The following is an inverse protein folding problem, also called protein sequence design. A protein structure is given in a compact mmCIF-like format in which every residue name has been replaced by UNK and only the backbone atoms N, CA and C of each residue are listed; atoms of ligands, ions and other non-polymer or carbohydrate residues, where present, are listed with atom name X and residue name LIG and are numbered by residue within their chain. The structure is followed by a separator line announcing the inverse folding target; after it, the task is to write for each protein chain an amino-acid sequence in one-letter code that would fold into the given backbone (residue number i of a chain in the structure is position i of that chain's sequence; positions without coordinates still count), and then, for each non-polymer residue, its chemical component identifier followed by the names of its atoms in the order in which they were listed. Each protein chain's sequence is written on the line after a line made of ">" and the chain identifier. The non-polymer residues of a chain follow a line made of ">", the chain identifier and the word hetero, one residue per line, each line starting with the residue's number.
data_IF_872571795391
#
_entry.id   IF_872571795391
#
_cell.length_a   1.000
_cell.length_b   1.000
_cell.length_c   1.000
_cell.angle_alpha   90.00
_cell.angle_beta   90.00
_cell.angle_gamma   90.00
#
_symmetry.space_group_name_H-M   'P 1'
#
loop_
_entity.id
_entity.type
_entity.pdbx_description
1 polymer ?
#
# COMPACT_ATOMS: atom_id res chain seq x y z
N UNK A 1 -17.71 12.98 -16.10
CA UNK A 1 -17.53 12.59 -17.52
C UNK A 1 -17.48 13.19 -18.27
N UNK A 2 -17.99 14.16 -18.66
CA UNK A 2 -18.11 14.98 -20.03
C UNK A 2 -16.64 16.55 -19.80
N UNK A 3 -16.47 16.62 -18.48
CA UNK A 3 -15.37 17.37 -18.15
C UNK A 3 -13.97 16.65 -18.34
N UNK A 4 -13.82 15.56 -18.30
CA UNK A 4 -12.88 15.33 -18.70
C UNK A 4 -12.37 14.73 -20.25
N UNK A 5 -13.64 14.50 -21.08
CA UNK A 5 -13.18 13.95 -22.24
C UNK A 5 -13.23 15.48 -23.00
N UNK A 6 -14.06 16.74 -22.49
CA UNK A 6 -13.22 17.92 -23.04
C UNK A 6 -11.97 18.61 -22.22
N UNK A 7 -11.17 17.86 -21.44
CA UNK A 7 -10.01 18.31 -21.05
C UNK A 7 -8.69 17.36 -22.33
N UNK A 8 -8.98 16.47 -22.45
CA UNK A 8 -8.94 15.91 -23.05
C UNK A 8 -8.43 15.89 -24.78
N UNK A 9 -9.81 16.07 -25.48
CA UNK A 9 -10.17 17.02 -26.59
C UNK A 9 -9.13 17.85 -26.79
N UNK A 10 -8.91 18.86 -25.78
CA UNK A 10 -8.17 20.40 -25.58
C UNK A 10 -7.29 19.84 -25.64
N UNK A 11 -6.39 18.76 -24.96
CA UNK A 11 -5.09 18.90 -24.70
C UNK A 11 -4.20 18.00 -26.42
N UNK A 12 -5.57 17.12 -26.84
CA UNK A 12 -5.31 16.46 -28.04
C UNK A 12 -4.87 17.56 -29.22
N UNK A 13 -5.84 18.54 -29.14
CA UNK A 13 -5.91 19.80 -30.30
C UNK A 13 -4.71 20.69 -30.21
N UNK A 14 -4.08 21.15 -28.99
CA UNK A 14 -3.01 21.96 -28.61
C UNK A 14 -1.45 21.51 -28.87
N UNK A 15 -1.25 19.67 -28.75
CA UNK A 15 -0.48 18.98 -28.47
C UNK A 15 0.05 18.58 -29.58
N UNK A 16 -0.85 18.22 -30.29
CA UNK A 16 -0.89 17.19 -31.52
C UNK A 16 -1.76 17.73 -32.94
N UNK A 17 -2.04 18.68 -32.67
CA UNK A 17 -3.50 19.88 -34.09
C UNK A 17 -4.07 18.65 -33.88
N UNK A 18 -4.68 17.91 -33.75
CA UNK A 18 -5.95 16.88 -33.53
C UNK A 18 -7.73 17.72 -33.44
N UNK A 19 -8.23 17.67 -34.29
CA UNK A 19 -9.75 17.94 -34.11
C UNK A 19 -9.98 16.91 -32.71
N UNK A 20 -11.39 17.19 -32.22
CA UNK A 20 -11.65 17.10 -30.86
C UNK A 20 -12.81 15.65 -31.81
N UNK A 21 -12.52 14.32 -31.69
CA UNK A 21 -13.82 13.42 -31.96
C UNK A 21 -14.55 13.36 -30.85
N UNK A 22 -15.55 12.27 -31.01
CA UNK A 22 -17.03 12.40 -30.00
C UNK A 22 -16.96 11.01 -29.87
N UNK A 23 -15.82 10.31 -28.82
CA UNK A 23 -15.96 9.27 -28.29
C UNK A 23 -15.91 8.54 -27.21
N UNK A 24 -16.36 8.20 -26.46
CA UNK A 24 -17.20 7.63 -25.02
C UNK A 24 -16.02 6.62 -24.75
N UNK A 25 -15.33 7.30 -23.45
CA UNK A 25 -14.00 6.99 -22.66
C UNK A 25 -13.95 5.28 -22.49
N UNK A 26 -13.22 4.70 -22.56
CA UNK A 26 -13.07 3.03 -22.08
C UNK A 26 -11.61 3.32 -21.36
N UNK A 27 -11.39 3.25 -19.81
CA UNK A 27 -10.30 3.45 -19.20
C UNK A 27 -9.30 2.29 -18.77
N UNK A 28 -8.17 3.07 -18.31
CA UNK A 28 -7.20 1.92 -17.79
C UNK A 28 -5.52 2.62 -17.52
N UNK A 29 -4.71 3.49 -18.51
CA UNK A 29 -3.73 3.67 -18.77
C UNK A 29 -3.79 5.32 -19.05
N UNK A 30 -4.70 5.71 -20.24
CA UNK A 30 -4.70 7.13 -20.39
C UNK A 30 -4.98 7.73 -18.85
N UNK A 31 -5.46 7.71 -18.22
CA UNK A 31 -5.51 8.77 -16.38
C UNK A 31 -4.12 9.03 -16.09
N UNK A 32 -3.02 7.70 -15.90
CA UNK A 32 -1.72 7.79 -15.35
C UNK A 32 -0.80 8.85 -16.26
N UNK A 33 -0.93 8.86 -18.02
CA UNK A 33 -0.53 9.42 -18.92
C UNK A 33 -1.19 10.65 -18.67
N UNK A 34 -2.28 11.06 -18.73
CA UNK A 34 -2.91 12.23 -18.47
C UNK A 34 -2.38 13.03 -17.00
N UNK A 35 -2.43 12.40 -16.07
CA UNK A 35 -1.93 12.97 -15.00
C UNK A 35 -0.47 13.54 -14.87
N UNK A 36 0.27 12.27 -15.37
CA UNK A 36 1.31 12.84 -15.77
C UNK A 36 2.13 14.04 -16.79
N UNK A 37 1.03 13.84 -17.93
CA UNK A 37 1.56 14.98 -18.67
C UNK A 37 1.13 16.52 -18.25
N UNK A 38 -0.17 16.59 -17.20
CA UNK A 38 -0.49 18.02 -16.68
C UNK A 38 0.06 18.50 -15.52
N UNK A 39 1.21 17.34 -14.89
CA UNK A 39 2.00 17.48 -13.87
C UNK A 39 3.43 18.22 -14.58
N UNK A 40 3.55 17.51 -15.27
CA UNK A 40 4.96 18.42 -16.45
C UNK A 40 4.65 19.21 -16.78
N UNK A 41 3.49 19.80 -17.26
CA UNK A 41 2.98 21.07 -17.66
C UNK A 41 2.90 21.90 -16.54
N UNK A 42 2.46 21.43 -15.39
CA UNK A 42 2.44 22.32 -14.32
C UNK A 42 4.01 22.67 -13.96
N UNK A 43 4.99 22.00 -14.36
CA UNK A 43 6.28 21.99 -13.78
C UNK A 43 7.01 23.09 -14.90
N UNK A 44 6.60 22.96 -15.96
CA UNK A 44 7.05 24.05 -17.42
C UNK A 44 6.60 25.11 -16.95
N UNK A 45 4.83 25.50 -16.47
CA UNK A 45 4.76 26.62 -16.57
C UNK A 45 4.93 27.22 -15.09
N UNK A 46 5.46 26.78 -13.80
CA UNK A 46 5.73 27.12 -12.75
C UNK A 46 6.99 27.47 -12.26
N UNK A 47 7.92 26.53 -13.01
CA UNK A 47 9.41 26.03 -12.61
C UNK A 47 10.27 26.58 -13.43
N UNK A 48 10.60 28.05 -13.80
CA UNK A 48 11.70 27.98 -14.64
C UNK A 48 13.05 26.83 -14.99
N UNK A 49 13.77 26.59 -13.62
CA UNK A 49 14.73 26.56 -13.53
C UNK A 49 15.01 24.91 -13.28
N UNK A 50 15.40 23.77 -14.11
CA UNK A 50 16.12 22.54 -13.86
C UNK A 50 15.14 21.56 -13.13
N UNK A 51 13.75 21.64 -13.04
CA UNK A 51 13.28 20.52 -12.94
C UNK A 51 13.63 19.26 -13.65
N UNK A 52 13.85 19.42 -15.10
CA UNK A 52 13.80 18.06 -15.90
C UNK A 52 15.16 17.60 -15.51
N UNK A 53 16.49 18.03 -15.05
CA UNK A 53 17.41 16.97 -14.74
C UNK A 53 17.32 16.79 -13.25
N UNK A 54 16.30 17.34 -12.43
CA UNK A 54 15.73 16.50 -11.11
C UNK A 54 14.85 15.04 -11.65
N UNK A 55 13.68 15.27 -12.51
CA UNK A 55 13.30 13.81 -13.19
C UNK A 55 14.26 12.79 -13.88
N UNK A 56 15.28 13.44 -14.15
CA UNK A 56 16.03 12.23 -15.05
C UNK A 56 17.16 12.26 -14.46
N UNK A 57 17.48 12.37 -12.98
CA UNK A 57 18.20 11.69 -11.56
C UNK A 57 17.10 10.88 -10.85
N UNK A 58 15.98 10.63 -11.27
CA UNK A 58 14.99 9.76 -10.99
C UNK A 58 14.11 10.57 -9.41
N UNK A 59 13.53 11.72 -9.58
CA UNK A 59 12.92 12.44 -8.55
C UNK A 59 11.99 12.23 -9.36
N UNK A 60 11.02 11.82 -8.93
CA UNK A 60 9.14 11.75 -9.05
C UNK A 60 8.98 13.26 -9.31
N UNK A 61 8.35 13.23 -10.70
CA UNK A 61 7.36 14.97 -11.01
C UNK A 61 6.50 15.86 -9.82
N UNK A 62 5.62 15.00 -9.56
CA UNK A 62 4.97 15.15 -8.44
C UNK A 62 5.79 15.80 -7.29
N UNK A 63 6.44 15.16 -6.61
CA UNK A 63 7.23 15.97 -5.87
C UNK A 63 8.27 16.74 -6.08
N UNK A 64 8.54 16.94 -6.69
CA UNK A 64 9.60 18.02 -7.63
C UNK A 64 8.57 19.36 -7.62
N UNK A 65 7.32 19.22 -8.29
CA UNK A 65 6.33 20.34 -7.80
C UNK A 65 6.04 20.52 -6.47
N UNK A 66 5.63 19.61 -5.87
CA UNK A 66 4.96 19.87 -3.87
C UNK A 66 6.61 20.37 -3.48
N UNK A 67 7.35 19.86 -3.25
CA UNK A 67 9.16 20.60 -2.56
C UNK A 67 8.84 21.80 -2.85
N UNK A 68 8.55 22.69 -3.80
CA UNK A 68 8.68 23.60 -4.77
C UNK A 68 7.47 24.69 -4.23
N UNK A 69 6.47 24.18 -4.01
CA UNK A 69 5.26 24.91 -3.28
C UNK A 69 5.38 24.21 -1.63
N UNK A 70 6.69 24.38 -1.02
CA UNK A 70 6.02 23.44 0.24
C UNK A 70 5.88 24.24 1.08
N UNK A 71 6.24 25.74 1.03
CA UNK A 71 5.59 26.82 2.30
C UNK A 71 4.11 27.35 1.62
N UNK A 72 3.78 27.33 0.48
CA UNK A 72 2.04 27.67 0.28
C UNK A 72 1.31 26.83 0.39
N UNK A 73 0.56 27.12 1.42
CA UNK A 73 -0.80 26.24 1.91
C UNK A 73 -1.77 26.50 0.46
N UNK A 74 -2.11 25.44 0.03
CA UNK A 74 -2.73 25.11 -0.85
C UNK A 74 -4.40 25.59 -0.44
N UNK A 75 -5.02 26.61 -1.10
CA UNK A 75 -6.21 27.68 -0.30
C UNK A 75 -7.15 26.35 -1.15
N UNK A 76 -7.70 25.36 -0.18
CA UNK A 76 -8.50 25.12 -0.28
C UNK A 76 -10.07 25.12 -0.61
N UNK A 77 -10.20 26.22 -0.22
CA UNK A 77 -11.40 26.73 -0.08
C UNK A 77 -11.75 27.13 -2.26
N UNK A 78 -10.58 27.53 -2.80
CA UNK A 78 -10.71 27.92 -4.40
C UNK A 78 -10.97 26.50 -4.95
N UNK A 79 -11.12 24.98 -4.01
CA UNK A 79 -10.82 23.48 -5.00
C UNK A 79 -12.29 23.10 -4.64
N UNK A 80 -12.95 24.28 -3.57
CA UNK A 80 -14.21 23.38 -3.23
C UNK A 80 -13.97 21.98 -2.26
N UNK A 81 -12.80 21.82 -1.62
CA UNK A 81 -12.15 20.48 -1.14
C UNK A 81 -11.90 20.83 0.35
N UNK A 82 -12.57 21.88 0.90
CA UNK A 82 -12.38 21.80 2.41
C UNK A 82 -13.56 20.61 3.15
N UNK A 83 -14.59 20.34 3.11
CA UNK A 83 -15.80 19.56 3.31
C UNK A 83 -14.98 18.12 2.98
N UNK A 84 -14.54 17.83 1.95
CA UNK A 84 -13.57 16.44 1.48
C UNK A 84 -12.07 16.56 2.48
N UNK A 85 -11.79 17.44 2.62
CA UNK A 85 -10.53 17.35 3.55
C UNK A 85 -10.57 16.91 5.09
N UNK A 86 -12.35 17.70 6.00
CA UNK A 86 -12.14 17.19 7.14
C UNK A 86 -13.32 15.90 7.01
N UNK A 87 -13.57 15.17 5.87
CA UNK A 87 -14.10 13.97 5.74
C UNK A 87 -13.05 13.01 5.57
N UNK A 88 -11.73 13.28 4.88
CA UNK A 88 -10.86 12.22 4.76
C UNK A 88 -9.74 12.43 6.09
N UNK A 89 -9.72 13.25 6.82
CA UNK A 89 -9.31 13.49 8.71
C UNK A 89 -9.94 12.73 9.19
N UNK A 90 -11.26 12.45 9.18
CA UNK A 90 -12.05 11.82 10.13
C UNK A 90 -11.89 10.67 9.71
N UNK A 91 -11.77 9.64 8.60
CA UNK A 91 -11.77 8.73 8.07
C UNK A 91 -10.45 8.15 8.01
N UNK A 92 -9.38 8.82 8.29
CA UNK A 92 -7.78 8.56 8.50
C UNK A 92 -7.64 8.20 9.94
N UNK A 93 -8.33 9.22 10.81
CA UNK A 93 -8.32 9.18 12.37
C UNK A 93 -9.31 7.98 13.07
N UNK A 94 -10.40 7.91 12.44
CA UNK A 94 -11.19 6.58 12.54
C UNK A 94 -10.11 5.39 12.47
N UNK A 95 -9.47 5.04 10.98
CA UNK A 95 -8.69 3.74 10.66
C UNK A 95 -7.68 4.00 11.54
N UNK A 96 -6.89 4.86 11.90
CA UNK A 96 -5.85 4.72 12.90
C UNK A 96 -6.54 4.52 14.06
N UNK A 97 -7.49 5.12 14.87
CA UNK A 97 -8.12 4.63 15.81
C UNK A 97 -8.36 2.83 15.47
N UNK A 98 -8.55 2.04 14.94
CA UNK A 98 -9.01 0.93 14.74
C UNK A 98 -8.25 -0.12 14.49
N UNK A 99 -6.93 0.34 13.66
CA UNK A 99 -6.06 -0.59 13.38
C UNK A 99 -5.07 -0.09 14.91
N UNK A 100 -4.91 0.91 15.93
CA UNK A 100 -4.30 0.39 17.01
C UNK A 100 -4.68 -0.34 17.91
N UNK A 101 -6.23 -0.20 17.92
CA UNK A 101 -7.34 -0.94 18.94
C UNK A 101 -6.97 -2.66 18.38
N UNK A 102 -6.71 -3.03 17.39
CA UNK A 102 -6.48 -4.41 16.43
C UNK A 102 -5.10 -4.90 17.16
N UNK A 103 -3.88 -3.68 17.05
CA UNK A 103 -2.52 -3.54 17.32
C UNK A 103 -2.92 -4.56 18.69
N UNK A 104 -3.05 -3.56 19.54
CA UNK A 104 -3.30 -3.51 21.00
C UNK A 104 -4.24 -5.29 21.71
N UNK A 105 -5.19 -5.82 20.91
CA UNK A 105 -5.75 -7.22 20.53
C UNK A 105 -4.31 -7.88 20.39
N UNK A 106 -3.72 -7.77 19.62
CA UNK A 106 -2.85 -8.99 19.25
C UNK A 106 -1.64 -8.84 20.34
N UNK A 107 -1.67 -7.66 21.00
CA UNK A 107 -0.58 -7.94 22.17
C UNK A 107 -1.06 -8.26 23.51
N UNK A 108 -2.77 -7.96 23.65
CA UNK A 108 -3.44 -8.51 24.48
C UNK A 108 -3.35 -10.35 24.56
N UNK A 109 -3.62 -10.82 23.38
CA UNK A 109 -4.29 -11.99 23.18
C UNK A 109 -2.55 -12.84 23.32
N UNK A 110 -1.14 -12.41 23.01
CA UNK A 110 -0.15 -12.56 22.67
C UNK A 110 -0.13 -13.34 21.28
N UNK A 111 1.60 -12.79 20.76
CA UNK A 111 2.10 -13.07 19.74
C UNK A 111 2.24 -14.54 19.65
N UNK A 112 2.24 -14.47 17.69
CA UNK A 112 3.70 -15.71 17.38
C UNK A 112 3.88 -15.28 16.43
N UNK A 113 5.35 -15.30 16.33
CA UNK A 113 6.13 -14.61 15.22
C UNK A 113 6.54 -15.46 14.22
N UNK A 114 6.48 -15.66 12.80
CA UNK A 114 7.33 -16.22 11.88
C UNK A 114 8.37 -15.83 11.22
N UNK A 115 9.53 -16.31 11.29
CA UNK A 115 10.68 -15.84 10.75
C UNK A 115 10.66 -16.20 9.11
N UNK A 116 10.38 -15.08 8.37
CA UNK A 116 10.26 -15.20 6.93
C UNK A 116 12.29 -15.64 6.27
N UNK A 117 11.81 -16.73 5.50
CA UNK A 117 13.36 -16.77 5.09
C UNK A 117 14.16 -15.39 3.93
N UNK A 118 14.98 -15.00 3.67
CA UNK A 118 15.74 -14.17 2.73
C UNK A 118 15.76 -14.53 1.69
N UNK A 119 15.06 -13.59 0.83
CA UNK A 119 15.19 -13.94 -0.69
C UNK A 119 13.67 -14.93 -0.89
N UNK A 120 12.24 -15.03 0.20
CA UNK A 120 11.63 -15.53 -0.29
C UNK A 120 10.79 -14.91 -1.10
N UNK A 121 9.81 -15.43 -2.30
CA UNK A 121 9.14 -15.31 -3.02
C UNK A 121 7.59 -15.13 -2.73
N UNK A 122 7.43 -14.41 -1.61
CA UNK A 122 5.85 -14.23 -1.16
C UNK A 122 5.01 -13.99 -2.01
N UNK A 123 4.13 -14.56 -2.61
CA UNK A 123 3.15 -15.08 -3.50
C UNK A 123 1.61 -14.50 -1.96
N UNK A 124 1.34 -12.95 -3.14
CA UNK A 124 0.09 -12.58 -1.39
C UNK A 124 -1.47 -12.84 -2.28
N UNK A 125 -2.16 -12.72 -1.76
CA UNK A 125 -3.50 -12.98 -1.88
C UNK A 125 -4.52 -12.14 -0.81
N UNK A 126 -4.19 -10.39 -0.97
CA UNK A 126 -5.20 -9.50 -0.47
C UNK A 126 -5.94 -8.79 -1.06
N UNK A 127 -6.67 -8.23 -0.42
CA UNK A 127 -7.58 -6.76 -1.02
C UNK A 127 -7.06 -5.44 -0.66
N UNK A 128 -6.66 -4.74 -1.57
CA UNK A 128 -5.53 -3.69 -0.97
C UNK A 128 -5.94 -2.57 -0.67
N UNK A 129 -6.97 -2.45 -0.01
CA UNK A 129 -8.16 -1.64 0.03
C UNK A 129 -8.27 -1.96 1.66
N UNK A 130 -7.23 -3.06 2.64
CA UNK A 130 -7.19 -3.67 3.56
C UNK A 130 -5.98 -3.53 4.38
N UNK A 131 -4.92 -2.75 3.54
CA UNK A 131 -3.37 -2.78 4.02
C UNK A 131 -3.56 -1.08 4.94
N UNK A 132 -3.05 -0.99 5.85
CA UNK A 132 -2.66 0.07 6.56
C UNK A 132 -0.73 0.24 6.47
N UNK A 133 0.18 0.71 6.01
CA UNK A 133 0.95 1.37 6.49
C UNK A 133 1.40 1.90 7.28
N UNK A 134 2.32 1.52 8.68
CA UNK A 134 2.90 2.16 10.00
C UNK A 134 3.61 3.30 9.86
N UNK A 135 4.56 3.38 8.67
CA UNK A 135 5.57 4.00 7.88
C UNK A 135 6.93 3.84 8.82
N UNK A 136 7.00 2.30 9.07
CA UNK A 136 8.04 2.18 10.32
C UNK A 136 8.62 0.74 9.33
N UNK A 137 8.06 0.44 7.99
CA UNK A 137 8.95 -0.80 7.63
C UNK A 137 7.95 -1.97 8.23
N UNK A 138 6.48 -1.53 8.59
CA UNK A 138 5.77 -2.92 9.40
C UNK A 138 4.10 -2.42 8.42
N UNK A 139 3.36 -3.11 7.64
CA UNK A 139 2.27 -3.85 7.26
C UNK A 139 1.03 -4.51 7.96
N UNK A 140 0.57 -3.89 7.86
CA UNK A 140 -0.93 -4.10 8.54
C UNK A 140 -1.86 -4.95 7.77
N UNK A 141 -2.28 -6.28 7.77
CA UNK A 141 -3.40 -6.42 7.26
C UNK A 141 -4.65 -6.95 8.25
N UNK A 142 -5.38 -6.30 7.37
CA UNK A 142 -6.75 -6.38 7.81
C UNK A 142 -7.90 -7.32 7.33
N UNK A 143 -7.78 -8.39 7.69
CA UNK A 143 -9.31 -9.41 7.54
C UNK A 143 -8.90 -10.60 5.94
N UNK A 144 -7.87 -10.53 5.59
CA UNK A 144 -7.54 -11.45 4.59
C UNK A 144 -6.01 -11.49 4.15
N UNK A 145 -5.14 -12.78 4.45
CA UNK A 145 -3.87 -12.52 4.10
C UNK A 145 -3.52 -14.17 3.46
N UNK A 146 -3.18 -14.36 2.68
CA UNK A 146 -2.43 -15.46 1.85
C UNK A 146 -0.70 -15.37 2.10
N UNK A 147 -0.13 -16.10 2.48
CA UNK A 147 1.24 -16.20 2.10
C UNK A 147 1.53 -17.55 1.70
N UNK A 148 2.03 -17.45 0.17
CA UNK A 148 2.55 -18.81 -0.23
C UNK A 148 4.21 -18.70 -0.17
N UNK A 149 4.60 -19.85 0.50
CA UNK A 149 6.13 -20.07 0.57
C UNK A 149 6.50 -21.92 0.15
N UNK A 150 7.93 -21.78 -0.40
CA UNK A 150 8.51 -22.80 -0.95
C UNK A 150 7.80 -23.89 0.12
N UNK A 151 8.15 -23.45 1.41
CA UNK A 151 8.08 -24.23 2.82
C UNK A 151 6.37 -24.67 3.18
N UNK A 152 5.74 -24.09 2.33
CA UNK A 152 4.08 -23.99 2.62
C UNK A 152 3.16 -23.03 2.25
N UNK A 153 2.11 -22.89 3.64
CA UNK A 153 1.34 -21.85 2.92
C UNK A 153 0.66 -21.11 4.33
N UNK A 154 0.85 -20.11 4.73
CA UNK A 154 -0.05 -19.56 5.91
C UNK A 154 -1.28 -18.11 4.94
N UNK A 155 -2.35 -18.83 5.74
CA UNK A 155 -3.39 -18.15 5.47
C UNK A 155 -4.35 -17.31 6.67
N UNK A 156 -4.51 -16.14 6.96
CA UNK A 156 -5.15 -15.45 7.42
C UNK A 156 -6.52 -15.02 7.23
N UNK A 157 -7.57 -14.74 8.20
CA UNK A 157 -8.92 -14.73 8.03
C UNK A 157 -9.40 -13.92 9.04
N UNK A 158 -9.87 -13.03 9.07
CA UNK A 158 -10.93 -11.77 10.13
C UNK A 158 -9.75 -11.50 11.30
N UNK A 159 -8.53 -12.43 11.66
CA UNK A 159 -7.21 -12.00 12.61
C UNK A 159 -6.60 -11.25 11.79
N UNK A 160 -6.10 -10.26 12.74
CA UNK A 160 -5.09 -9.34 12.31
C UNK A 160 -3.49 -10.01 11.47
N UNK A 161 -2.93 -9.53 11.27
CA UNK A 161 -1.61 -9.96 10.78
C UNK A 161 -0.88 -8.65 10.95
N UNK A 162 0.45 -8.65 11.16
CA UNK A 162 1.15 -7.55 11.00
C UNK A 162 2.89 -7.95 9.92
N UNK A 163 3.11 -7.30 8.97
CA UNK A 163 4.47 -8.45 8.30
C UNK A 163 5.36 -7.17 8.70
N UNK A 164 6.86 -7.51 8.87
CA UNK A 164 7.43 -6.59 9.54
C UNK A 164 9.41 -6.66 8.45
N UNK A 165 9.02 -6.14 7.72
CA UNK A 165 9.73 -6.53 6.69
C UNK A 165 11.31 -6.16 6.83
N UNK A 166 11.49 -5.05 7.56
CA UNK A 166 12.75 -4.93 8.22
C UNK A 166 13.59 -5.82 8.67
N UNK A 167 12.54 -6.59 9.79
CA UNK A 167 13.20 -7.73 10.59
C UNK A 167 12.66 -9.61 9.84
N UNK A 168 12.14 -9.07 8.89
CA UNK A 168 11.50 -10.29 7.64
C UNK A 168 10.82 -11.27 8.31
N UNK A 169 9.86 -10.87 9.85
CA UNK A 169 8.71 -11.24 10.21
C UNK A 169 7.18 -11.36 9.87
N UNK A 170 6.63 -12.64 9.93
CA UNK A 170 4.95 -12.02 10.31
C UNK A 170 4.77 -12.36 11.43
N UNK A 171 4.27 -11.60 12.21
CA UNK A 171 3.34 -11.70 13.34
C UNK A 171 2.32 -12.32 13.17
N UNK A 172 1.55 -13.03 13.97
CA UNK A 172 0.28 -13.29 14.27
C UNK A 172 0.02 -13.45 15.53
N UNK A 173 -1.59 -13.56 15.52
CA UNK A 173 -2.15 -13.92 17.34
C UNK A 173 -1.58 -14.89 17.41
N UNK A 174 -1.21 -14.86 19.11
CA UNK A 174 -0.84 -16.45 19.57
C UNK A 174 -1.96 -17.34 19.37
N UNK A 175 -1.08 -18.43 18.83
CA UNK A 175 -1.74 -19.85 18.44
C UNK A 175 -0.87 -20.85 18.69
N UNK A 176 -1.41 -22.41 19.60
CA UNK A 176 -0.41 -23.40 19.57
C UNK A 176 0.40 -23.57 19.05
N UNK A 177 1.57 -23.62 19.09
CA UNK A 177 3.07 -23.88 18.19
C UNK A 177 3.66 -25.40 18.87
N UNK A 178 3.08 -25.93 17.88
CA UNK A 178 3.83 -27.50 18.07
C UNK A 178 4.12 -27.53 16.40
N UNK A 179 5.06 -27.72 16.84
CA UNK A 179 6.14 -28.18 16.04
C UNK A 179 7.15 -29.54 16.10
N UNK A 180 6.66 -30.68 15.08
CA UNK A 180 6.83 -31.79 15.00
C UNK A 180 7.63 -32.30 13.77
N UNK A 181 8.91 -33.27 13.80
CA UNK A 181 9.24 -33.52 12.53
C UNK A 181 9.47 -32.37 11.55
N UNK A 182 10.32 -31.66 12.14
CA UNK A 182 10.16 -30.05 11.26
C UNK A 182 8.98 -29.55 10.16
N UNK A 183 7.81 -29.59 11.08
CA UNK A 183 6.62 -29.23 10.80
C UNK A 183 5.67 -28.67 11.35
N UNK A 184 4.92 -27.44 10.72
CA UNK A 184 3.96 -26.83 11.47
C UNK A 184 2.81 -26.98 11.07
N UNK A 185 1.89 -27.65 11.65
CA UNK A 185 0.32 -27.10 10.83
C UNK A 185 -0.84 -26.59 12.15
N UNK A 186 -1.50 -25.52 11.75
CA UNK A 186 -2.38 -25.26 12.49
C UNK A 186 -4.00 -25.00 11.74
N UNK A 187 -4.68 -24.95 12.35
CA UNK A 187 -6.22 -24.93 11.56
C UNK A 187 -7.15 -24.40 12.59
N UNK A 188 -8.01 -23.51 11.82
CA UNK A 188 -8.79 -22.91 13.28
C UNK A 188 -10.01 -22.66 11.95
N UNK A 189 -11.06 -21.37 12.25
CA UNK A 189 -11.64 -20.32 11.69
C UNK A 189 -11.29 -19.52 10.89
N UNK A 190 -10.18 -18.70 11.28
CA UNK A 190 -9.38 -17.70 11.20
C UNK A 190 -8.35 -17.33 10.64
N UNK A 191 -7.02 -18.77 11.27
CA UNK A 191 -5.57 -19.14 10.71
C UNK A 191 -6.05 -20.51 10.29
N UNK A 192 -5.04 -20.37 8.89
CA UNK A 192 -4.43 -21.84 9.06
C UNK A 192 -2.55 -22.25 8.45
N UNK A 193 -2.39 -22.51 9.06
CA UNK A 193 -0.86 -23.03 8.81
C UNK A 193 -0.24 -24.03 8.47
N UNK A 194 0.13 -24.28 7.25
CA UNK A 194 0.67 -25.66 6.90
C UNK A 194 2.16 -25.38 6.51
N UNK A 195 3.35 -25.82 7.31
CA UNK A 195 4.69 -25.71 6.96
C UNK A 195 5.37 -26.41 7.29
N UNK A 196 6.79 -27.05 6.53
CA UNK A 196 7.39 -27.89 6.54
C UNK A 196 9.31 -27.44 6.77
N UNK A 197 9.86 -28.04 6.92
CA UNK A 197 11.10 -27.51 7.03
C UNK A 197 11.30 -26.36 8.27
N UNK A 198 10.78 -26.39 9.37
CA UNK A 198 10.34 -25.26 10.79
C UNK A 198 10.95 -25.55 11.71
N UNK A 199 11.46 -25.28 12.26
CA UNK A 199 11.94 -25.06 13.74
C UNK A 199 11.50 -23.56 14.40
N UNK A 200 11.60 -24.24 15.84
CA UNK A 200 11.34 -22.91 16.82
C UNK A 200 12.16 -22.57 17.50
N UNK A 201 12.68 -21.79 17.60
CA UNK A 201 13.75 -20.96 18.78
C UNK A 201 13.38 -21.07 20.32
N UNK A 202 14.50 -20.48 20.94
CA UNK A 202 14.16 -20.65 22.60
C UNK A 202 13.16 -19.29 22.81
N UNK A 203 13.20 -18.27 22.00
CA UNK A 203 12.00 -16.81 22.32
C UNK A 203 10.48 -17.67 22.19
N UNK A 204 10.95 -18.97 21.54
CA UNK A 204 9.27 -19.29 21.12
C UNK A 204 8.92 -18.69 19.19
N UNK A 205 9.77 -18.22 18.55
CA UNK A 205 9.60 -17.87 16.99
C UNK A 205 9.97 -18.79 16.50
N UNK A 206 9.12 -19.04 15.41
CA UNK A 206 8.93 -20.00 14.31
C UNK A 206 9.94 -19.72 13.37
N UNK A 207 10.91 -20.43 13.17
CA UNK A 207 11.85 -20.45 11.95
C UNK A 207 11.79 -21.10 10.56
N UNK A 208 11.38 -20.74 9.35
CA UNK A 208 11.51 -21.20 8.42
C UNK A 208 12.85 -21.15 7.78
N UNK A 209 13.56 -23.25 7.53
CA UNK A 209 14.84 -23.42 7.10
C UNK A 209 14.87 -23.59 5.50
#
# INVERSE_FOLDING_TARGET
>A
EGTASYVEQKAALALFEKDPEPVSPQCGWSRQYAFGAAVCHLLEETLDVNWQAQVEQGAMPTRVLCDAFQDEEADLRQLHLEDKLAAEERNVEQLRSEVMAQVDNLQRAGITRVQLPQGTTIRRSFSPTRITSLGDGRLVHHGFLIVQLPSGTISVRGDLAVEDHEHGFLVLRRFPVHVSDGRLSYQSDTLSVSLVGVSQTAQGDVVIG
#
